data_IF_746979666333
#
_entry.id   IF_746979666333
#
_cell.length_a   1.000
_cell.length_b   1.000
_cell.length_c   1.000
_cell.angle_alpha   90.00
_cell.angle_beta   90.00
_cell.angle_gamma   90.00
#
_symmetry.space_group_name_H-M   'P 1'
#
loop_
_entity.id
_entity.type
_entity.pdbx_description
1 polymer ?
#
# COMPACT_ATOMS: atom_id res chain seq x y z
N UNK A 1 -0.75 14.88 18.20
CA UNK A 1 -2.46 14.76 16.92
C UNK A 1 -2.37 14.33 15.51
N UNK A 2 -1.56 15.64 14.94
CA UNK A 2 -1.41 15.78 13.97
C UNK A 2 0.16 15.29 13.53
N UNK A 3 0.60 15.30 14.38
CA UNK A 3 2.05 14.73 13.98
C UNK A 3 2.08 13.24 14.39
N UNK A 4 0.88 12.62 14.76
CA UNK A 4 0.98 10.97 15.53
C UNK A 4 0.07 10.68 14.01
N UNK A 5 -0.55 11.39 13.34
CA UNK A 5 -1.07 11.07 11.71
C UNK A 5 -0.10 10.74 11.02
N UNK A 6 0.45 11.94 10.76
CA UNK A 6 1.77 11.85 10.10
C UNK A 6 2.40 10.65 9.84
N UNK A 7 3.10 10.22 11.46
CA UNK A 7 3.92 8.99 11.32
C UNK A 7 3.05 7.93 11.08
N UNK A 8 1.76 7.62 11.62
CA UNK A 8 1.12 6.79 11.07
C UNK A 8 0.73 6.39 9.89
N UNK A 9 0.52 7.19 8.98
CA UNK A 9 0.71 7.48 7.29
C UNK A 9 1.94 6.77 6.96
N UNK A 10 3.42 7.53 7.25
CA UNK A 10 4.18 6.95 6.71
C UNK A 10 4.56 5.09 7.47
N UNK A 11 4.48 5.19 8.76
CA UNK A 11 4.47 3.64 9.07
C UNK A 11 3.68 2.46 8.10
N UNK A 12 2.14 2.63 8.11
CA UNK A 12 1.09 2.20 7.15
C UNK A 12 1.73 2.14 5.51
N UNK A 13 2.39 3.23 4.82
CA UNK A 13 3.18 3.15 3.65
C UNK A 13 4.54 2.36 3.54
N UNK A 14 5.18 2.25 4.51
CA UNK A 14 6.48 1.75 4.64
C UNK A 14 5.95 0.07 4.65
N UNK A 15 5.22 -0.15 5.68
CA UNK A 15 4.74 -1.54 6.10
C UNK A 15 3.77 -1.91 4.98
N UNK A 16 3.35 -1.62 3.92
CA UNK A 16 2.98 -2.15 2.63
C UNK A 16 4.01 -2.02 2.02
N UNK A 17 5.08 -1.37 1.86
CA UNK A 17 5.87 -1.62 0.62
C UNK A 17 6.82 -2.49 0.59
N UNK A 18 6.93 -2.58 2.45
CA UNK A 18 7.95 -4.21 2.96
C UNK A 18 7.40 -5.14 2.73
N UNK A 19 6.23 -5.57 2.94
CA UNK A 19 5.74 -6.57 3.27
C UNK A 19 4.41 -7.04 2.09
N UNK A 20 3.88 -5.78 0.96
CA UNK A 20 2.95 -6.30 0.22
C UNK A 20 3.60 -5.81 -1.40
N UNK A 21 4.33 -5.47 -1.14
CA UNK A 21 4.97 -4.84 -2.53
C UNK A 21 5.71 -6.40 -3.51
N UNK A 22 6.04 -5.77 -4.69
CA UNK A 22 6.36 -7.01 -5.71
C UNK A 22 7.51 -7.80 -5.40
N UNK A 23 8.80 -7.23 -4.55
CA UNK A 23 9.41 -7.88 -3.90
C UNK A 23 9.41 -8.76 -2.91
N UNK A 24 7.86 -8.42 -1.79
CA UNK A 24 7.47 -9.27 -1.04
C UNK A 24 6.95 -10.40 -1.40
N UNK A 25 6.42 -10.10 -2.41
CA UNK A 25 5.54 -11.75 -3.61
C UNK A 25 6.35 -12.46 -3.76
N UNK A 26 7.75 -12.29 -4.67
CA UNK A 26 8.41 -12.79 -5.46
C UNK A 26 9.25 -13.73 -4.01
N UNK A 27 9.17 -13.30 -2.86
CA UNK A 27 9.77 -13.79 -1.60
C UNK A 27 9.10 -14.93 -1.42
N UNK A 28 7.74 -14.93 -1.22
CA UNK A 28 7.24 -15.70 -0.88
C UNK A 28 6.52 -16.94 -1.52
N UNK A 29 6.16 -16.56 -3.01
CA UNK A 29 5.80 -17.58 -3.39
C UNK A 29 6.73 -17.98 -4.68
N UNK A 30 8.03 -17.18 -4.62
CA UNK A 30 9.57 -17.63 -5.46
C UNK A 30 8.98 -17.45 -6.74
N UNK A 31 8.50 -17.17 -7.42
CA UNK A 31 7.72 -16.37 -8.65
C UNK A 31 8.43 -15.12 -8.98
N UNK A 32 9.65 -15.61 -9.22
CA UNK A 32 10.44 -14.07 -9.61
C UNK A 32 10.14 -13.43 -11.15
N UNK A 33 9.58 -14.38 -11.93
CA UNK A 33 8.84 -13.39 -13.33
C UNK A 33 7.89 -13.12 -13.10
N UNK A 34 6.92 -13.05 -12.12
CA UNK A 34 5.58 -12.73 -11.96
C UNK A 34 4.63 -13.12 -13.00
N UNK A 35 5.23 -14.91 -13.36
CA UNK A 35 4.32 -15.36 -14.29
C UNK A 35 2.77 -15.73 -13.35
N UNK A 36 2.52 -15.71 -12.17
CA UNK A 36 1.73 -16.44 -11.64
C UNK A 36 1.09 -15.37 -10.69
N UNK A 37 1.18 -14.23 -11.08
CA UNK A 37 0.74 -13.28 -9.89
C UNK A 37 -1.14 -12.92 -10.32
N UNK A 38 -1.65 -13.05 -8.90
CA UNK A 38 -2.86 -13.10 -9.29
C UNK A 38 -3.54 -12.27 -10.06
N UNK A 39 -4.65 -12.18 -10.16
CA UNK A 39 -5.29 -10.52 -11.19
C UNK A 39 -5.47 -9.94 -10.39
N UNK A 40 -5.99 -10.06 -9.53
CA UNK A 40 -7.09 -9.43 -7.82
C UNK A 40 -5.23 -8.96 -7.64
N UNK A 41 -4.50 -9.29 -7.33
CA UNK A 41 -3.29 -8.72 -6.98
C UNK A 41 -2.45 -7.25 -7.96
N UNK A 42 -2.27 -8.01 -9.12
CA UNK A 42 -1.92 -6.67 -10.35
C UNK A 42 -2.82 -5.68 -10.51
N UNK A 43 -4.07 -5.87 -9.88
CA UNK A 43 -5.07 -4.45 -9.67
C UNK A 43 -4.67 -4.09 -8.93
N UNK A 44 -5.03 -4.34 -7.35
CA UNK A 44 -3.87 -3.69 -6.14
C UNK A 44 -2.16 -3.10 -6.52
N UNK A 45 -1.62 -3.68 -6.90
CA UNK A 45 -0.36 -2.59 -7.50
C UNK A 45 -0.70 -1.29 -8.39
N UNK A 46 -1.59 -2.06 -9.62
CA UNK A 46 -1.32 -0.93 -10.73
C UNK A 46 -2.66 -0.31 -11.60
N UNK A 47 -3.58 -0.92 -10.74
CA UNK A 47 -4.77 -0.32 -11.14
C UNK A 47 -4.85 1.27 -11.27
N UNK A 48 -5.21 1.87 -11.90
CA UNK A 48 -5.73 3.49 -11.89
C UNK A 48 -7.07 3.53 -11.54
N UNK A 49 -8.10 2.71 -11.79
CA UNK A 49 -9.73 2.87 -11.30
C UNK A 49 -10.03 2.86 -10.06
N UNK A 50 -9.05 1.95 -9.11
CA UNK A 50 -9.19 1.50 -7.94
C UNK A 50 -7.82 1.74 -6.92
N UNK A 51 -8.28 1.14 -5.27
CA UNK A 51 -7.39 1.72 -4.16
C UNK A 51 -6.02 0.87 -4.74
N UNK A 52 -5.41 1.41 -4.74
CA UNK A 52 -3.50 0.68 -5.50
C UNK A 52 -2.60 1.14 -5.00
N UNK A 53 -1.30 0.93 -5.17
CA UNK A 53 -0.27 1.30 -4.41
C UNK A 53 -0.37 2.55 -5.96
N UNK A 54 -0.59 2.46 -6.68
CA UNK A 54 -0.57 3.53 -7.47
C UNK A 54 -1.29 4.62 -7.12
N UNK A 55 -2.78 4.50 -6.58
CA UNK A 55 -3.92 5.83 -6.02
C UNK A 55 -3.25 6.18 -4.89
N UNK A 56 -2.28 5.45 -4.00
CA UNK A 56 -1.85 5.44 -3.31
C UNK A 56 -0.21 5.84 -2.97
N UNK A 57 0.22 6.30 -4.37
CA UNK A 57 1.58 7.08 -4.30
C UNK A 57 1.76 8.41 -3.95
N UNK A 58 2.90 8.46 -2.93
CA UNK A 58 3.27 9.70 -2.55
C UNK A 58 4.49 9.77 -3.15
N UNK A 59 4.58 11.57 -3.78
CA UNK A 59 5.71 11.32 -4.74
C UNK A 59 7.02 11.79 -3.54
N UNK A 60 7.04 12.03 -3.00
CA UNK A 60 8.01 12.53 -1.83
C UNK A 60 7.18 12.39 -0.42
N UNK A 61 7.83 12.37 0.53
CA UNK A 61 7.62 11.97 2.26
C UNK A 61 7.21 13.77 2.94
N UNK A 62 7.86 14.19 1.76
CA UNK A 62 7.63 16.11 2.28
C UNK A 62 5.87 16.12 2.01
N UNK A 63 5.47 15.67 1.51
CA UNK A 63 4.30 16.01 0.62
C UNK A 63 3.26 15.79 1.93
N UNK A 64 3.62 14.39 3.16
CA UNK A 64 2.87 14.14 4.08
C UNK A 64 2.92 15.55 5.12
N UNK A 65 3.94 16.19 4.75
CA UNK A 65 4.35 17.37 5.93
C UNK A 65 2.83 18.56 5.63
N UNK A 66 2.38 19.14 4.81
CA UNK A 66 1.67 19.61 3.90
C UNK A 66 0.13 19.50 4.07
N UNK A 67 -0.05 17.78 4.34
CA UNK A 67 -1.65 17.12 4.45
C UNK A 67 -2.37 18.14 5.65
N UNK A 68 -3.77 18.53 5.30
CA UNK A 68 -4.09 18.43 6.58
C UNK A 68 -4.54 17.34 7.08
N UNK A 69 -5.67 17.80 8.43
CA UNK A 69 -5.97 16.70 9.28
C UNK A 69 -6.81 15.45 8.57
N UNK A 70 -7.88 16.43 7.89
CA UNK A 70 -8.86 15.64 7.15
C UNK A 70 -7.92 14.87 5.77
N UNK A 71 -7.37 14.99 5.15
CA UNK A 71 -6.66 14.05 4.30
C UNK A 71 -5.84 13.16 4.69
N UNK A 72 -5.20 13.67 6.17
CA UNK A 72 -4.20 12.68 6.49
C UNK A 72 -5.32 11.22 6.74
N UNK A 73 -6.45 11.64 7.63
CA UNK A 73 -7.31 10.39 7.95
C UNK A 73 -7.46 9.69 7.30
N UNK A 74 -8.03 10.79 5.84
CA UNK A 74 -8.79 9.74 4.60
C UNK A 74 -7.62 9.04 4.26
N UNK A 75 -6.33 9.05 3.86
CA UNK A 75 -5.47 8.63 2.92
C UNK A 75 -5.10 7.38 4.21
N UNK A 76 -4.81 7.34 5.83
CA UNK A 76 -4.73 6.43 6.95
C UNK A 76 -5.71 5.58 6.91
N UNK A 77 -7.12 5.78 6.25
CA UNK A 77 -8.16 4.62 6.21
C UNK A 77 -8.12 4.22 4.63
N UNK A 78 -7.58 4.67 3.88
CA UNK A 78 -7.36 4.22 2.53
C UNK A 78 -6.32 3.35 2.93
N UNK A 79 -5.19 3.50 3.48
CA UNK A 79 -4.01 2.74 3.43
C UNK A 79 -4.50 1.39 4.12
N UNK A 80 -4.90 1.51 5.34
CA UNK A 80 -5.55 0.32 6.09
C UNK A 80 -6.51 -0.53 5.00
N UNK A 81 -7.28 -0.07 4.21
CA UNK A 81 -8.38 -0.93 3.11
C UNK A 81 -7.63 -1.65 2.55
N UNK A 82 -6.78 -1.24 1.59
CA UNK A 82 -5.41 -1.86 0.58
C UNK A 82 -4.94 -2.55 1.66
N UNK A 83 -4.34 -2.25 2.47
CA UNK A 83 -3.73 -3.49 3.37
C UNK A 83 -4.31 -5.02 4.07
N UNK A 84 -5.50 -4.16 3.92
CA UNK A 84 -6.41 -5.45 4.80
C UNK A 84 -6.82 -6.46 3.44
N UNK A 85 -7.08 -6.10 2.39
CA UNK A 85 -7.19 -6.87 0.66
C UNK A 85 -6.13 -7.36 0.45
N UNK A 86 -4.87 -6.90 1.21
CA UNK A 86 -3.16 -7.48 0.78
C UNK A 86 -2.94 -8.46 1.73
N UNK A 87 -3.20 -8.55 2.80
CA UNK A 87 -3.58 -9.15 3.96
C UNK A 87 -4.02 -10.99 3.44
N UNK A 88 -5.19 -10.48 3.22
CA UNK A 88 -5.94 -11.57 2.41
C UNK A 88 -5.56 -12.28 1.28
N UNK A 89 -5.10 -11.96 0.27
CA UNK A 89 -4.46 -12.15 -0.79
C UNK A 89 -3.03 -13.10 -0.30
N UNK A 90 -2.31 -12.19 0.38
CA UNK A 90 -0.95 -12.90 0.81
C UNK A 90 -0.85 -13.92 1.43
N UNK A 91 -2.29 -14.09 2.62
CA UNK A 91 -2.04 -15.37 3.44
C UNK A 91 -2.41 -16.93 2.37
N UNK A 92 -2.84 -16.80 1.46
CA UNK A 92 -3.46 -17.61 0.62
C UNK A 92 -2.23 -17.85 -0.55
N UNK A 93 -1.37 -16.91 -0.66
CA UNK A 93 -0.41 -17.21 -1.97
C UNK A 93 1.23 -18.48 -1.26
#
# INVERSE_FOLDING_TARGET
>A
MITELKQTLRDLNANRLINYGNTAYQRISNDNHFESVPSELLELWYGQDVLSFLTLSIAYDSDINFMSKNELIRWIENERCLITRLEQIFSTL
#
